data_IF_530560486341
#
_entry.id   IF_530560486341
#
_cell.length_a   1.000
_cell.length_b   1.000
_cell.length_c   1.000
_cell.angle_alpha   90.00
_cell.angle_beta   90.00
_cell.angle_gamma   90.00
#
_symmetry.space_group_name_H-M   'P 1'
#
loop_
_entity.id
_entity.type
_entity.pdbx_description
1 polymer ?
#
# COMPACT_ATOMS: atom_id res chain seq x y z
N UNK A 1 -53.49 -2.85 -73.42
CA UNK A 1 -53.39 -1.79 -72.69
C UNK A 1 -52.81 -2.68 -71.48
N UNK A 2 -51.05 -2.82 -71.38
CA UNK A 2 -51.09 -3.50 -69.84
C UNK A 2 -49.31 -2.99 -69.78
N UNK A 3 -48.98 -1.81 -69.86
CA UNK A 3 -47.56 -1.23 -70.01
C UNK A 3 -46.94 -0.40 -69.25
N UNK A 4 -47.53 -0.09 -68.01
CA UNK A 4 -47.40 1.22 -67.32
C UNK A 4 -46.23 0.36 -66.13
N UNK A 5 -46.32 -0.54 -66.02
CA UNK A 5 -46.39 -1.47 -63.85
C UNK A 5 -44.73 -1.51 -63.91
N UNK A 6 -43.85 -1.57 -64.69
CA UNK A 6 -42.56 -1.68 -64.63
C UNK A 6 -42.06 -0.94 -63.84
N UNK A 7 -42.33 0.68 -63.84
CA UNK A 7 -41.64 1.71 -63.88
C UNK A 7 -41.39 2.14 -62.68
N UNK A 8 -42.70 2.05 -61.85
CA UNK A 8 -43.11 2.37 -60.92
C UNK A 8 -42.65 1.28 -59.53
N UNK A 9 -42.42 -0.01 -59.89
CA UNK A 9 -41.21 -0.61 -58.79
C UNK A 9 -39.81 -0.94 -59.02
N UNK A 10 -39.51 -0.11 -60.08
CA UNK A 10 -38.29 0.54 -59.83
C UNK A 10 -37.88 1.47 -59.34
N UNK A 11 -39.01 2.21 -58.94
CA UNK A 11 -38.63 3.54 -57.91
C UNK A 11 -38.74 3.45 -56.36
N UNK A 12 -40.00 2.44 -56.14
CA UNK A 12 -40.11 2.03 -54.95
C UNK A 12 -39.25 1.72 -54.45
N UNK A 13 -38.27 0.30 -55.23
CA UNK A 13 -37.03 -0.37 -54.75
C UNK A 13 -35.81 0.90 -54.71
N UNK A 14 -35.39 1.50 -55.29
CA UNK A 14 -34.50 3.12 -54.80
C UNK A 14 -34.81 4.04 -53.69
N UNK A 15 -36.39 3.85 -53.32
CA UNK A 15 -36.49 4.54 -52.52
C UNK A 15 -35.90 4.05 -50.83
N UNK A 16 -36.78 2.84 -50.66
CA UNK A 16 -36.40 1.58 -49.49
C UNK A 16 -34.39 1.69 -49.72
N UNK A 17 -34.16 1.14 -50.60
CA UNK A 17 -32.24 1.47 -50.75
C UNK A 17 -31.30 2.68 -49.99
N UNK A 18 -31.83 3.56 -50.33
CA UNK A 18 -31.77 4.84 -49.50
C UNK A 18 -31.79 5.07 -48.25
N UNK A 19 -32.89 4.94 -48.31
CA UNK A 19 -33.80 4.82 -46.28
C UNK A 19 -32.95 3.72 -45.62
N UNK A 20 -32.03 2.37 -46.48
CA UNK A 20 -31.36 1.35 -45.45
C UNK A 20 -30.36 2.11 -45.51
N UNK A 21 -29.55 2.25 -46.21
CA UNK A 21 -27.98 3.34 -45.92
C UNK A 21 -27.89 4.45 -44.79
N UNK A 22 -29.00 5.42 -44.66
CA UNK A 22 -29.27 6.37 -43.88
C UNK A 22 -29.49 5.87 -42.59
N UNK A 23 -30.18 4.29 -42.21
CA UNK A 23 -30.34 3.86 -40.79
C UNK A 23 -29.02 3.02 -40.61
N UNK A 24 -28.25 2.53 -41.60
CA UNK A 24 -27.01 1.86 -41.05
C UNK A 24 -25.74 2.60 -40.58
N UNK A 25 -26.42 4.00 -41.31
CA UNK A 25 -25.42 5.22 -41.09
C UNK A 25 -24.79 5.51 -39.65
N UNK A 26 -26.48 5.68 -39.33
CA UNK A 26 -26.92 6.14 -38.11
C UNK A 26 -26.92 5.43 -36.81
N UNK A 27 -26.95 3.90 -36.69
CA UNK A 27 -26.79 3.02 -36.12
C UNK A 27 -25.40 3.01 -36.14
N UNK A 28 -24.18 2.75 -37.31
CA UNK A 28 -22.56 3.13 -37.10
C UNK A 28 -22.44 3.89 -36.09
N UNK A 29 -22.98 5.40 -36.50
CA UNK A 29 -22.81 6.32 -35.65
C UNK A 29 -22.98 6.34 -34.32
N UNK A 30 -23.87 5.78 -34.03
CA UNK A 30 -24.13 5.50 -32.64
C UNK A 30 -23.48 4.45 -31.72
N UNK A 31 -22.92 3.66 -32.22
CA UNK A 31 -22.31 2.56 -31.80
C UNK A 31 -20.70 3.29 -31.42
N UNK A 32 -20.27 3.80 -32.63
CA UNK A 32 -19.08 5.35 -32.39
C UNK A 32 -19.01 5.93 -31.62
N UNK A 33 -20.17 6.33 -31.24
CA UNK A 33 -20.11 7.88 -30.33
C UNK A 33 -20.08 6.74 -28.52
N UNK A 34 -21.27 5.92 -28.93
CA UNK A 34 -21.03 4.86 -27.34
C UNK A 34 -19.62 4.26 -27.14
N UNK A 35 -19.05 3.64 -27.85
CA UNK A 35 -17.42 3.40 -27.88
C UNK A 35 -16.11 4.26 -27.37
N UNK A 36 -16.46 5.28 -27.87
CA UNK A 36 -15.61 6.97 -27.43
C UNK A 36 -16.29 7.30 -26.33
N UNK A 37 -17.02 7.13 -26.06
CA UNK A 37 -18.13 7.65 -24.63
C UNK A 37 -17.42 6.25 -23.46
N UNK A 38 -17.92 5.18 -23.37
CA UNK A 38 -16.96 4.19 -22.69
C UNK A 38 -15.46 4.61 -22.55
N UNK A 39 -14.73 4.51 -23.54
CA UNK A 39 -13.36 4.47 -23.63
C UNK A 39 -12.86 6.26 -22.64
N UNK A 40 -13.81 6.90 -22.92
CA UNK A 40 -13.50 8.34 -22.03
C UNK A 40 -13.51 8.04 -20.54
N UNK A 41 -14.86 7.57 -20.49
CA UNK A 41 -15.68 7.27 -18.60
C UNK A 41 -13.71 6.19 -18.48
N UNK A 42 -13.39 5.07 -19.07
CA UNK A 42 -12.80 4.51 -18.39
C UNK A 42 -11.34 5.33 -18.17
N UNK A 43 -10.45 5.83 -19.20
CA UNK A 43 -9.33 6.86 -18.82
C UNK A 43 -9.88 7.68 -17.78
N UNK A 44 -10.76 8.49 -17.59
CA UNK A 44 -11.13 9.22 -16.73
C UNK A 44 -11.01 8.53 -15.38
N UNK A 45 -11.46 7.50 -15.15
CA UNK A 45 -11.25 6.45 -14.03
C UNK A 45 -10.13 5.60 -13.67
N UNK A 46 -9.47 5.90 -14.89
CA UNK A 46 -8.05 5.90 -14.40
C UNK A 46 -6.72 6.94 -13.70
N UNK A 47 -7.27 8.40 -14.25
CA UNK A 47 -7.03 9.06 -14.17
C UNK A 47 -7.54 9.38 -12.83
N UNK A 48 -8.37 9.43 -12.19
CA UNK A 48 -9.01 9.51 -10.37
C UNK A 48 -8.23 8.34 -9.68
N UNK A 49 -8.05 7.20 -10.16
CA UNK A 49 -7.70 6.37 -9.41
C UNK A 49 -5.88 6.54 -9.19
N UNK A 50 -5.35 7.46 -10.20
CA UNK A 50 -3.99 7.42 -10.01
C UNK A 50 -3.72 8.45 -9.08
N UNK A 51 -4.93 10.09 -9.32
CA UNK A 51 -4.59 10.90 -8.51
C UNK A 51 -5.00 10.37 -6.40
N UNK A 52 -5.77 9.47 -6.42
CA UNK A 52 -6.12 8.74 -5.05
C UNK A 52 -5.09 8.43 -4.48
N UNK A 53 -4.40 7.52 -5.84
CA UNK A 53 -3.01 6.70 -5.39
C UNK A 53 -1.90 8.08 -4.43
N UNK A 54 -1.90 9.14 -5.56
CA UNK A 54 -1.02 9.92 -5.30
C UNK A 54 -1.31 10.84 -3.97
N UNK A 55 -2.67 10.71 -3.67
CA UNK A 55 -2.79 11.52 -2.71
C UNK A 55 -2.53 10.85 -1.57
N UNK A 56 -3.41 9.39 -1.55
CA UNK A 56 -2.45 8.39 -0.58
C UNK A 56 -0.88 8.66 0.06
N UNK A 57 0.17 8.37 -1.10
CA UNK A 57 1.02 8.31 -1.08
C UNK A 57 1.66 9.82 -0.12
N UNK A 58 0.91 10.76 -0.54
CA UNK A 58 1.84 12.51 -0.42
C UNK A 58 1.18 12.81 1.40
N UNK A 59 -0.40 11.55 1.71
CA UNK A 59 -0.65 11.40 2.85
C UNK A 59 0.57 10.16 3.87
N UNK A 60 0.86 9.36 3.59
CA UNK A 60 1.93 8.21 4.03
C UNK A 60 2.94 9.27 4.36
N UNK A 61 4.02 9.57 3.55
CA UNK A 61 5.20 10.71 3.99
C UNK A 61 4.86 11.27 4.59
N UNK A 62 3.60 11.85 5.30
CA UNK A 62 3.67 12.97 5.87
C UNK A 62 3.70 12.03 7.26
N UNK A 63 2.27 11.51 7.50
CA UNK A 63 2.23 10.04 8.50
C UNK A 63 3.95 9.51 8.87
N UNK A 64 4.67 8.63 7.99
CA UNK A 64 6.43 8.26 8.37
C UNK A 64 6.79 9.72 9.10
N UNK A 65 6.81 10.78 8.76
CA UNK A 65 7.92 11.73 9.14
C UNK A 65 7.64 12.14 10.53
N UNK A 66 6.10 12.03 10.71
CA UNK A 66 5.10 12.22 12.68
C UNK A 66 6.18 10.92 13.21
N UNK A 67 5.80 9.69 12.57
CA UNK A 67 5.95 8.15 13.30
C UNK A 67 7.84 8.41 13.40
N UNK A 68 8.61 8.85 12.06
CA UNK A 68 9.86 8.94 12.51
C UNK A 68 10.40 10.01 13.72
N UNK A 69 9.79 10.98 13.86
CA UNK A 69 10.18 12.23 14.97
C UNK A 69 9.89 11.85 15.61
N UNK A 70 8.75 10.82 16.65
CA UNK A 70 8.33 10.22 17.59
C UNK A 70 9.64 9.02 17.97
N UNK A 71 9.67 7.89 17.07
CA UNK A 71 10.45 7.13 17.39
C UNK A 71 12.24 7.95 17.92
N UNK A 72 12.56 8.85 17.47
CA UNK A 72 13.83 9.25 17.56
C UNK A 72 14.02 10.25 18.83
N UNK A 73 12.78 10.76 19.19
CA UNK A 73 12.92 11.17 20.57
C UNK A 73 12.99 10.12 21.66
N UNK A 74 12.40 8.85 21.41
CA UNK A 74 12.59 7.64 22.33
C UNK A 74 13.62 6.97 22.19
N UNK A 75 14.40 6.69 21.46
CA UNK A 75 15.79 6.95 21.02
C UNK A 75 17.01 7.90 21.63
N UNK A 76 16.45 9.31 21.87
CA UNK A 76 17.23 9.99 22.59
C UNK A 76 17.25 10.17 23.92
N UNK A 77 15.83 9.90 24.38
CA UNK A 77 15.60 9.73 25.85
C UNK A 77 16.67 8.28 25.96
N UNK A 78 16.76 7.25 25.52
CA UNK A 78 17.34 5.91 25.80
C UNK A 78 19.37 6.68 26.47
N UNK A 79 19.51 8.07 25.01
CA UNK A 79 21.04 8.35 24.77
C UNK A 79 21.14 9.42 25.72
N UNK A 80 20.39 10.08 26.74
CA UNK A 80 20.24 10.76 28.26
C UNK A 80 20.98 10.18 29.10
N UNK A 81 20.93 9.48 29.34
CA UNK A 81 21.02 8.14 30.14
C UNK A 81 22.40 7.81 30.48
N UNK A 82 23.36 7.23 29.22
CA UNK A 82 24.66 6.92 28.92
C UNK A 82 25.24 7.02 27.58
N UNK A 83 26.17 7.96 27.22
CA UNK A 83 26.77 7.63 26.24
C UNK A 83 26.70 7.35 24.70
N UNK A 84 26.05 8.57 24.20
CA UNK A 84 25.43 8.57 22.69
C UNK A 84 26.56 8.30 21.61
N UNK A 85 26.98 7.50 21.26
CA UNK A 85 27.07 6.53 19.95
C UNK A 85 27.20 5.35 19.38
N UNK A 86 27.31 4.30 20.84
CA UNK A 86 26.88 3.01 20.49
C UNK A 86 26.06 2.46 20.78
N UNK A 87 24.82 2.47 21.04
CA UNK A 87 23.75 1.66 21.68
C UNK A 87 22.71 1.89 20.11
N UNK A 88 22.86 2.53 19.38
CA UNK A 88 21.94 2.56 18.02
C UNK A 88 22.11 1.11 17.65
N UNK A 89 23.11 0.78 17.48
CA UNK A 89 23.89 -0.65 16.64
C UNK A 89 23.33 -1.62 17.54
N UNK A 90 23.55 -2.02 18.72
CA UNK A 90 23.43 -3.01 19.65
C UNK A 90 21.78 -3.07 19.53
N UNK A 91 20.87 -1.80 19.68
CA UNK A 91 19.35 -1.93 19.81
C UNK A 91 19.13 -2.60 18.26
N UNK A 92 19.80 -2.62 17.24
CA UNK A 92 19.60 -2.45 15.84
C UNK A 92 19.37 -3.73 15.44
N UNK A 93 20.92 -4.07 16.31
CA UNK A 93 21.26 -5.95 16.35
C UNK A 93 20.01 -7.00 17.05
N UNK A 94 19.24 -5.77 17.83
CA UNK A 94 18.16 -7.09 18.61
C UNK A 94 16.89 -7.12 18.19
N UNK A 95 16.68 -6.13 17.54
CA UNK A 95 15.32 -5.66 16.66
C UNK A 95 15.62 -6.86 15.27
N UNK A 96 17.18 -6.76 14.85
CA UNK A 96 16.95 -7.21 13.61
C UNK A 96 17.06 -9.09 13.59
N UNK A 97 17.13 -9.29 14.95
CA UNK A 97 17.46 -10.84 15.43
C UNK A 97 15.71 -10.87 15.89
N UNK A 98 14.99 -10.23 16.42
CA UNK A 98 13.10 -10.01 15.81
C UNK A 98 12.76 -10.23 14.50
N UNK A 99 13.03 -9.60 13.86
CA UNK A 99 12.56 -9.85 12.51
C UNK A 99 12.63 -11.03 12.08
N UNK A 100 13.72 -11.61 12.15
CA UNK A 100 14.18 -12.77 11.40
C UNK A 100 13.52 -13.82 12.05
N UNK A 101 13.08 -13.84 13.52
CA UNK A 101 12.23 -15.10 14.22
C UNK A 101 11.03 -15.84 13.32
N UNK A 102 10.91 -17.16 13.28
CA UNK A 102 9.33 -17.16 12.91
C UNK A 102 8.48 -16.92 13.56
N UNK A 103 6.83 -16.89 12.89
CA UNK A 103 6.01 -16.54 13.85
C UNK A 103 5.60 -17.34 15.27
N UNK A 104 6.08 -18.33 15.06
CA UNK A 104 6.00 -19.38 16.34
C UNK A 104 7.04 -19.07 17.72
N UNK A 105 8.38 -19.24 17.19
CA UNK A 105 9.23 -18.34 17.85
C UNK A 105 8.93 -16.98 18.46
N UNK A 106 8.19 -16.22 18.02
CA UNK A 106 7.75 -14.78 18.13
C UNK A 106 6.46 -14.86 19.74
N UNK A 107 5.56 -15.89 18.71
CA UNK A 107 4.69 -16.49 20.02
C UNK A 107 4.89 -17.36 21.27
N UNK A 108 6.21 -17.86 21.18
CA UNK A 108 6.50 -18.37 21.92
C UNK A 108 7.10 -17.65 23.52
N UNK A 109 7.78 -16.46 22.49
CA UNK A 109 8.51 -15.34 23.57
C UNK A 109 7.82 -14.50 23.75
N UNK A 110 6.58 -13.76 23.34
CA UNK A 110 5.90 -13.36 23.86
C UNK A 110 4.66 -13.95 24.99
N UNK A 111 4.74 -15.08 24.85
CA UNK A 111 4.17 -16.03 25.90
C UNK A 111 4.51 -16.01 27.02
N UNK A 112 5.89 -16.59 26.87
CA UNK A 112 7.20 -16.68 28.07
C UNK A 112 7.08 -15.25 28.53
N UNK A 113 6.85 -13.98 28.18
CA UNK A 113 7.07 -12.81 28.63
C UNK A 113 8.75 -12.49 28.50
N UNK A 114 9.54 -13.27 27.81
CA UNK A 114 10.79 -12.85 26.88
C UNK A 114 10.81 -11.59 26.47
N UNK A 115 9.74 -11.48 25.59
CA UNK A 115 9.91 -10.56 24.79
C UNK A 115 8.12 -9.31 24.68
N UNK A 116 8.44 -7.90 24.71
CA UNK A 116 6.91 -7.60 24.71
C UNK A 116 6.80 -7.37 23.43
N UNK A 117 5.21 -6.62 23.54
CA UNK A 117 4.36 -6.77 22.46
C UNK A 117 4.72 -5.26 21.91
N UNK A 118 5.59 -4.49 22.83
CA UNK A 118 5.60 -3.31 22.00
C UNK A 118 7.14 -3.19 21.69
N UNK A 119 7.53 -3.76 21.96
CA UNK A 119 9.15 -4.23 21.15
C UNK A 119 9.29 -4.64 20.07
N UNK A 120 8.39 -5.56 19.75
CA UNK A 120 7.97 -6.55 18.55
C UNK A 120 7.48 -5.36 17.55
N UNK A 121 6.23 -4.68 17.71
CA UNK A 121 5.82 -3.47 17.69
C UNK A 121 6.80 -2.58 16.35
N UNK A 122 8.11 -2.17 17.51
CA UNK A 122 8.45 -1.10 17.21
C UNK A 122 9.77 -1.60 16.37
N UNK A 123 9.92 -3.25 16.43
CA UNK A 123 11.24 -3.43 15.78
C UNK A 123 10.73 -3.35 14.13
N UNK A 124 9.25 -4.15 13.77
CA UNK A 124 8.53 -3.78 12.92
C UNK A 124 8.28 -2.76 11.89
N UNK A 125 7.70 -1.84 12.64
CA UNK A 125 7.98 -0.65 12.60
C UNK A 125 8.88 -0.06 11.88
N UNK A 126 10.16 0.36 13.01
CA UNK A 126 11.44 0.63 11.93
C UNK A 126 11.85 0.05 10.83
N UNK A 127 11.94 -1.46 10.58
CA UNK A 127 12.02 -2.24 9.86
C UNK A 127 11.23 -2.05 8.59
N UNK A 128 9.82 -1.25 8.49
CA UNK A 128 9.38 -0.60 7.34
C UNK A 128 9.86 0.58 7.00
N UNK A 129 10.56 1.81 8.17
CA UNK A 129 11.02 3.27 8.19
C UNK A 129 12.61 2.77 7.24
N UNK A 130 13.11 2.19 7.11
CA UNK A 130 14.75 1.37 7.42
C UNK A 130 14.38 1.32 5.92
N UNK A 131 13.27 0.83 5.06
CA UNK A 131 13.29 0.73 3.61
C UNK A 131 12.99 1.73 2.56
N UNK A 132 11.93 2.58 2.92
CA UNK A 132 11.74 3.45 2.65
C UNK A 132 12.92 4.59 2.32
N UNK A 133 13.99 5.36 3.34
CA UNK A 133 14.97 5.96 3.72
C UNK A 133 15.69 5.35 2.49
N UNK A 134 16.11 4.20 1.73
CA UNK A 134 16.95 3.36 0.31
C UNK A 134 16.17 4.16 -0.34
N UNK A 135 14.69 4.67 -0.99
CA UNK A 135 14.41 5.00 -2.05
C UNK A 135 14.85 6.51 -2.01
N UNK A 136 15.24 7.65 -1.51
CA UNK A 136 16.30 8.30 -1.47
C UNK A 136 17.22 8.08 -2.52
N UNK A 137 17.32 9.48 -3.59
CA UNK A 137 18.39 9.41 -4.29
C UNK A 137 19.70 8.85 -4.03
N UNK A 138 19.81 9.54 -2.67
CA UNK A 138 21.34 9.29 -1.61
C UNK A 138 21.93 7.76 -1.98
N UNK A 139 20.76 6.78 -1.75
CA UNK A 139 21.23 5.22 -1.95
C UNK A 139 21.46 4.86 -3.33
N UNK A 140 20.93 5.35 -4.54
CA UNK A 140 20.97 5.45 -5.69
C UNK A 140 22.62 6.12 -6.48
N UNK A 141 22.99 6.91 -5.53
CA UNK A 141 24.15 7.54 -5.89
C UNK A 141 25.00 7.08 -4.95
N UNK A 142 24.87 6.52 -4.11
CA UNK A 142 26.00 5.56 -3.01
C UNK A 142 26.05 4.06 -3.64
N UNK A 143 25.31 3.47 -4.45
CA UNK A 143 25.37 2.27 -5.48
C UNK A 143 25.67 2.22 -6.73
N UNK A 144 25.83 3.67 -7.12
CA UNK A 144 26.74 4.12 -8.06
C UNK A 144 28.41 4.57 -7.73
N UNK A 145 28.44 4.77 -6.33
CA UNK A 145 29.82 5.33 -5.81
C UNK A 145 30.44 3.58 -4.74
N UNK A 146 30.55 2.94 -5.72
CA UNK A 146 31.53 1.54 -5.35
C UNK A 146 31.63 1.05 -4.15
N UNK A 147 31.01 0.70 -3.20
CA UNK A 147 31.70 -0.17 -1.85
C UNK A 147 30.51 -1.51 -1.79
N UNK A 148 31.36 -2.82 -2.49
CA UNK A 148 30.61 -4.01 -2.24
C UNK A 148 30.91 -4.75 -0.41
N UNK A 149 30.37 -3.97 0.21
CA UNK A 149 30.63 -3.96 1.82
C UNK A 149 29.14 -3.61 2.20
N UNK A 150 27.77 -4.59 2.15
CA UNK A 150 26.96 -5.24 3.51
C UNK A 150 26.28 -6.59 2.41
N UNK A 151 26.46 -7.09 2.71
CA UNK A 151 26.15 -8.59 2.85
C UNK A 151 25.56 -8.96 3.47
N UNK A 152 24.21 -9.28 2.68
CA UNK A 152 22.65 -10.29 3.09
C UNK A 152 21.63 -9.86 3.53
N UNK A 153 20.59 -9.37 2.92
CA UNK A 153 19.49 -10.03 3.45
C UNK A 153 18.67 -9.50 1.67
N UNK A 154 18.78 -11.00 1.01
CA UNK A 154 18.14 -10.72 -0.47
C UNK A 154 17.13 -11.68 -0.60
N UNK A 155 15.96 -11.42 -0.68
CA UNK A 155 14.64 -11.79 -1.82
C UNK A 155 13.12 -11.73 -1.23
N UNK A 156 12.86 -11.64 -0.03
CA UNK A 156 11.58 -10.85 0.96
C UNK A 156 11.79 -9.26 1.03
N UNK A 157 13.02 -8.57 0.78
CA UNK A 157 13.10 -7.51 1.03
C UNK A 157 12.84 -6.58 -0.26
N UNK A 158 13.39 -7.09 -1.37
CA UNK A 158 13.51 -6.12 -2.83
C UNK A 158 12.25 -6.13 -2.80
N UNK A 159 10.66 -7.31 -2.92
CA UNK A 159 9.68 -7.12 -3.30
C UNK A 159 9.01 -5.63 -2.67
N UNK A 160 9.50 -5.56 -1.08
CA UNK A 160 8.69 -4.76 -0.40
C UNK A 160 8.90 -3.00 -0.99
N UNK A 161 10.60 -3.09 -1.03
CA UNK A 161 10.86 -1.52 -1.41
C UNK A 161 10.31 -1.40 -2.97
N UNK A 162 10.07 -2.00 -3.76
CA UNK A 162 9.31 -1.34 -4.90
C UNK A 162 7.50 -1.14 -4.87
N UNK A 163 7.15 -2.00 -3.97
CA UNK A 163 5.64 -2.02 -3.90
C UNK A 163 4.88 -1.49 -2.89
N UNK A 164 5.94 -0.63 -1.75
CA UNK A 164 5.43 0.63 -0.78
C UNK A 164 4.01 0.31 0.21
N UNK A 165 4.14 -1.14 0.36
CA UNK A 165 2.66 -1.86 1.22
C UNK A 165 2.07 -0.92 2.13
N UNK A 166 2.99 -0.65 2.92
CA UNK A 166 2.24 0.12 3.79
C UNK A 166 1.92 1.05 3.51
N UNK A 167 0.63 1.77 3.87
CA UNK A 167 -0.21 2.75 3.83
C UNK A 167 -0.62 4.12 4.81
N UNK A 168 -0.60 3.37 5.65
CA UNK A 168 -0.61 4.42 7.08
C UNK A 168 -0.66 3.43 8.36
N UNK A 169 0.16 3.86 8.84
CA UNK A 169 -0.02 3.31 10.63
C UNK A 169 -0.95 3.72 11.37
N UNK A 170 -1.65 2.91 12.48
CA UNK A 170 -2.13 2.79 13.28
C UNK A 170 -1.72 3.62 14.40
N UNK A 171 -2.29 4.83 14.90
CA UNK A 171 -1.65 5.54 15.98
C UNK A 171 -1.76 5.15 17.33
N UNK A 172 -2.91 4.06 17.60
CA UNK A 172 -3.62 3.24 18.75
C UNK A 172 -2.63 2.31 18.90
N UNK A 173 -1.95 1.85 17.72
CA UNK A 173 -1.31 0.50 17.89
C UNK A 173 -0.35 0.74 19.33
N UNK A 174 0.53 1.39 19.44
CA UNK A 174 1.51 1.37 21.03
C UNK A 174 0.29 1.07 21.62
N UNK A 175 -0.37 2.40 22.02
CA UNK A 175 -1.83 1.64 23.04
C UNK A 175 -2.03 0.89 23.53
N UNK A 176 -2.01 -0.18 22.22
CA UNK A 176 -3.44 -1.45 22.13
C UNK A 176 -1.90 -2.41 22.87
N UNK A 177 -0.66 -2.36 22.12
CA UNK A 177 0.61 -3.28 22.42
C UNK A 177 0.86 -2.74 23.96
N UNK A 178 0.85 -2.00 24.58
CA UNK A 178 0.66 -1.87 25.76
C UNK A 178 -0.21 -2.56 27.11
N UNK A 179 -0.83 -2.30 26.48
CA UNK A 179 -1.97 -2.95 26.87
C UNK A 179 -2.59 -4.33 27.09
N UNK A 180 -1.75 -4.89 26.37
CA UNK A 180 -1.72 -6.72 26.09
C UNK A 180 -0.49 -6.60 26.94
N UNK A 181 0.42 -6.11 27.27
CA UNK A 181 1.35 -5.83 27.97
C UNK A 181 1.28 -5.93 29.56
N UNK A 182 0.40 -5.36 29.42
CA UNK A 182 -0.68 -5.19 31.19
C UNK A 182 -1.57 -6.16 31.77
N UNK A 183 -1.49 -7.02 30.08
CA UNK A 183 -2.52 -8.02 30.36
C UNK A 183 -1.77 -9.61 31.36
N UNK A 184 -1.62 -10.11 32.60
CA UNK A 184 -1.20 -11.44 32.56
C UNK A 184 -1.46 -12.76 31.85
N UNK A 185 -2.70 -12.70 31.35
CA UNK A 185 -3.43 -13.54 30.66
C UNK A 185 -2.95 -13.15 28.74
N UNK A 186 -2.77 -14.53 28.31
CA UNK A 186 -2.84 -14.61 26.80
C UNK A 186 -4.04 -14.49 26.17
N UNK A 187 -4.49 -13.31 25.39
CA UNK A 187 -6.20 -13.10 25.02
C UNK A 187 -6.18 -13.99 23.77
N UNK A 188 -5.45 -14.56 23.24
CA UNK A 188 -5.03 -15.65 22.11
C UNK A 188 -4.30 -16.13 21.68
N UNK A 189 -4.59 -17.00 20.56
CA UNK A 189 -3.55 -17.52 19.78
C UNK A 189 -2.35 -16.53 19.09
N UNK A 190 -3.19 -15.61 18.66
CA UNK A 190 -1.90 -14.20 18.24
C UNK A 190 -1.76 -12.76 19.30
N UNK A 191 -2.07 -13.40 20.23
CA UNK A 191 -1.42 -12.27 21.29
C UNK A 191 -0.30 -11.76 21.23
N UNK A 192 -0.30 -10.10 21.12
CA UNK A 192 1.11 -9.37 20.85
C UNK A 192 1.74 -9.41 19.62
N UNK A 193 0.98 -10.33 18.40
CA UNK A 193 1.67 -10.13 17.07
C UNK A 193 1.20 -9.39 16.43
N UNK A 194 1.93 -7.92 15.99
CA UNK A 194 1.56 -7.20 14.97
C UNK A 194 1.32 -7.49 13.74
N UNK A 195 -0.02 -7.14 12.93
CA UNK A 195 -1.11 -7.71 11.81
C UNK A 195 -0.88 -6.10 11.51
N UNK A 196 -0.54 -6.39 9.48
CA UNK A 196 -0.65 -5.58 8.34
C UNK A 196 -2.24 -6.03 7.80
N UNK A 197 -3.21 -4.74 8.12
CA UNK A 197 -4.33 -4.66 7.43
C UNK A 197 -4.30 -4.39 6.13
N UNK A 198 -5.61 -4.42 4.71
CA UNK A 198 -5.96 -3.95 4.03
C UNK A 198 -6.50 -2.67 3.82
N UNK A 199 -5.95 -1.90 2.93
CA UNK A 199 -6.72 -1.10 3.45
C UNK A 199 -8.27 -0.34 2.84
N UNK A 200 -9.19 -1.51 2.60
CA UNK A 200 -10.44 -1.97 2.95
C UNK A 200 -11.24 -2.23 3.83
N UNK A 201 -10.54 -2.58 4.77
CA UNK A 201 -11.51 -3.37 6.01
C UNK A 201 -11.44 -1.89 6.89
N UNK A 202 -12.59 -2.07 7.28
CA UNK A 202 -12.55 -0.90 8.61
C UNK A 202 -12.13 -1.51 10.01
N UNK A 203 -11.23 -1.04 10.29
CA UNK A 203 -11.19 -0.44 11.74
C UNK A 203 -11.89 0.43 12.69
N UNK A 204 -12.12 -0.32 13.51
CA UNK A 204 -13.10 0.90 14.88
C UNK A 204 -12.28 1.20 15.32
N UNK A 205 -11.94 2.37 15.63
CA UNK A 205 -11.35 2.94 16.46
C UNK A 205 -12.18 3.42 18.15
N UNK A 206 -11.53 2.63 18.81
CA UNK A 206 -12.56 2.89 20.35
C UNK A 206 -11.97 3.80 20.85
N UNK A 207 -12.54 5.22 20.99
CA UNK A 207 -11.80 6.43 21.36
C UNK A 207 -12.16 6.17 22.83
N UNK A 208 -12.88 5.48 23.64
CA UNK A 208 -12.94 5.49 25.02
C UNK A 208 -12.33 4.31 25.33
N UNK A 209 -11.29 3.73 26.02
CA UNK A 209 -10.98 2.76 27.43
C UNK A 209 -9.65 3.80 28.03
#
# INVERSE_FOLDING_TARGET
>A
MNGKNSDELGQANFILQVGWIQIFSAISICYALHFVTKYARCKLRERDMKRKILRKKTGVHSAKRRLKTSLTDDEVIITSIGGGHCLTREVRKKKDVIIRKSVHQLLTELRDGTLTAVVVLHAYQLKLLLNDIRDTAIFQIAKSLIIDVIFVIPQALEEDEKFNCVTEFIEEAEKWAESLDKSLLPKGPLHGLPISLKDNIYVKFSEHL
#
